data_IF_618393422449
#
_entry.id   IF_618393422449
#
_cell.length_a   1.000
_cell.length_b   1.000
_cell.length_c   1.000
_cell.angle_alpha   90.00
_cell.angle_beta   90.00
_cell.angle_gamma   90.00
#
_symmetry.space_group_name_H-M   'P 1'
#
loop_
_entity.id
_entity.type
_entity.pdbx_description
1 polymer ?
#
# COMPACT_ATOMS: atom_id res chain seq x y z
N UNK A 1 23.92 9.68 10.76
CA UNK A 1 23.36 9.65 9.43
C UNK A 1 22.01 9.64 9.82
N UNK A 2 21.53 10.61 9.95
CA UNK A 2 19.45 10.03 10.45
C UNK A 2 19.09 9.36 8.80
N UNK A 3 18.77 8.25 8.83
CA UNK A 3 18.04 7.55 7.63
C UNK A 3 16.79 7.30 7.60
N UNK A 4 15.99 8.23 6.95
CA UNK A 4 14.56 7.92 6.84
C UNK A 4 13.95 8.78 5.32
N UNK A 5 13.18 8.27 4.79
CA UNK A 5 12.24 8.70 3.64
C UNK A 5 11.24 9.00 4.37
N UNK A 6 10.79 10.18 3.33
CA UNK A 6 9.52 10.66 3.72
C UNK A 6 8.51 9.95 3.31
N UNK A 7 7.23 9.71 4.42
CA UNK A 7 5.93 8.47 4.06
C UNK A 7 5.57 9.30 3.20
N UNK A 8 5.02 8.01 2.12
CA UNK A 8 3.90 8.37 1.17
C UNK A 8 2.70 7.63 1.86
N UNK A 9 1.65 8.08 1.81
CA UNK A 9 0.24 7.70 2.42
C UNK A 9 -0.35 7.48 0.76
N UNK A 10 -0.42 5.94 0.87
CA UNK A 10 -0.93 5.08 -0.39
C UNK A 10 -2.22 5.30 -0.39
N UNK A 11 -2.73 5.57 -1.52
CA UNK A 11 -4.35 5.84 -1.28
C UNK A 11 -5.12 4.66 -2.49
N UNK A 12 -6.44 4.36 -2.51
CA UNK A 12 -7.30 3.77 -3.51
C UNK A 12 -7.22 4.37 -4.38
N UNK A 13 -7.22 4.06 -5.52
CA UNK A 13 -6.97 4.73 -7.08
C UNK A 13 -6.00 3.81 -8.05
N UNK A 14 -6.19 4.78 -9.36
CA UNK A 14 -5.16 4.27 -10.32
C UNK A 14 -3.62 3.84 -9.91
N UNK A 15 -2.81 2.82 -10.31
CA UNK A 15 -1.65 2.23 -10.16
C UNK A 15 -0.87 3.37 -10.10
N UNK A 16 0.24 3.78 -9.23
CA UNK A 16 1.10 5.31 -9.41
C UNK A 16 2.38 4.81 -8.54
N UNK A 17 3.41 4.22 -8.84
CA UNK A 17 4.81 3.76 -8.25
C UNK A 17 5.66 4.86 -8.30
N UNK A 18 6.57 5.72 -7.28
CA UNK A 18 7.97 5.74 -7.46
C UNK A 18 8.80 4.72 -6.66
N UNK A 19 9.99 4.43 -7.60
CA UNK A 19 10.91 3.45 -7.26
C UNK A 19 12.09 4.57 -6.70
N UNK A 20 12.45 4.17 -5.22
CA UNK A 20 13.64 5.32 -4.93
C UNK A 20 14.52 4.16 -4.54
N UNK A 21 15.88 4.88 -4.95
CA UNK A 21 17.14 4.11 -5.03
C UNK A 21 17.83 3.87 -3.45
N UNK A 22 17.86 2.66 -2.56
CA UNK A 22 18.50 2.45 -1.46
C UNK A 22 19.73 2.32 -1.19
N UNK A 23 20.62 2.06 0.13
CA UNK A 23 21.66 1.57 -0.01
C UNK A 23 22.15 0.07 -0.45
N UNK A 24 23.48 0.34 -1.48
CA UNK A 24 23.91 -0.49 -1.72
C UNK A 24 23.23 -1.87 -3.09
N UNK A 25 22.32 -0.67 -4.05
CA UNK A 25 22.23 -1.52 -5.34
C UNK A 25 21.16 -2.05 -5.39
N UNK A 26 20.21 -1.53 -4.28
CA UNK A 26 18.57 -2.33 -4.30
C UNK A 26 17.81 -0.98 -4.51
N UNK A 27 16.56 -1.14 -4.67
CA UNK A 27 15.58 0.01 -4.96
C UNK A 27 14.54 -0.74 -4.06
N UNK A 28 13.49 0.62 -3.55
CA UNK A 28 12.21 0.32 -3.03
C UNK A 28 10.51 0.93 -4.09
N UNK A 29 10.38 0.07 -3.57
CA UNK A 29 8.88 0.59 -4.50
C UNK A 29 8.22 1.14 -3.87
N UNK A 30 7.75 2.29 -3.81
CA UNK A 30 6.53 3.18 -3.20
C UNK A 30 5.59 3.15 -3.79
N UNK A 31 4.60 2.69 -3.54
CA UNK A 31 2.83 3.03 -4.34
C UNK A 31 2.52 4.01 -3.65
N UNK A 32 2.21 5.06 -4.91
CA UNK A 32 0.98 6.46 -4.24
C UNK A 32 -0.23 6.06 -3.99
N UNK A 33 -0.39 4.80 -5.07
CA UNK A 33 -1.94 4.80 -5.07
C UNK A 33 -2.45 3.01 -5.82
N UNK A 34 -3.32 2.36 -5.33
CA UNK A 34 -3.13 1.26 -6.48
C UNK A 34 -4.94 0.70 -6.12
N UNK A 35 -5.37 0.00 -6.86
CA UNK A 35 -7.16 -0.98 -6.87
C UNK A 35 -6.76 -1.99 -7.15
N UNK A 36 -5.67 -2.57 -6.60
CA UNK A 36 -5.68 -4.24 -6.99
C UNK A 36 -5.00 -4.86 -5.94
N UNK A 37 -5.57 -5.79 -5.16
CA UNK A 37 -5.11 -6.46 -4.67
C UNK A 37 -5.01 -8.11 -5.02
N UNK A 38 -3.88 -8.67 -4.36
CA UNK A 38 -4.29 -10.20 -4.13
C UNK A 38 -4.63 -10.46 -2.68
N UNK A 39 -5.61 -11.38 -2.87
CA UNK A 39 -5.84 -11.84 -1.31
C UNK A 39 -5.66 -13.40 -1.39
N UNK A 40 -5.25 -13.74 -0.09
CA UNK A 40 -5.11 -14.81 -0.16
C UNK A 40 -6.21 -15.66 0.78
N UNK A 41 -7.48 -16.59 0.23
CA UNK A 41 -8.23 -17.04 1.43
C UNK A 41 -7.15 -18.20 2.52
N UNK A 42 -6.70 -18.13 3.27
CA UNK A 42 -6.02 -19.22 4.19
C UNK A 42 -7.39 -20.68 4.24
N UNK A 43 -8.60 -20.55 4.08
CA UNK A 43 -9.58 -21.28 4.21
C UNK A 43 -9.04 -22.21 3.23
N UNK A 44 -9.01 -21.95 1.82
CA UNK A 44 -8.67 -22.78 0.47
C UNK A 44 -7.83 -22.89 -0.17
N UNK A 45 -6.47 -21.85 0.26
CA UNK A 45 -5.40 -21.89 0.09
C UNK A 45 -5.28 -21.36 -1.54
N UNK A 46 -6.33 -20.60 -2.06
CA UNK A 46 -6.03 -19.83 -3.60
C UNK A 46 -5.90 -18.28 -3.37
N UNK A 47 -5.45 -18.02 -4.11
CA UNK A 47 -4.79 -16.52 -4.01
C UNK A 47 -5.47 -15.73 -4.96
N UNK A 48 -6.56 -14.95 -5.32
CA UNK A 48 -7.50 -13.82 -5.94
C UNK A 48 -6.87 -12.93 -6.07
N UNK A 49 -7.20 -11.99 -7.45
CA UNK A 49 -6.50 -10.83 -7.95
C UNK A 49 -8.53 -10.14 -7.68
N UNK A 50 -8.65 -8.97 -6.68
CA UNK A 50 -9.50 -8.79 -6.68
C UNK A 50 -9.03 -7.18 -6.14
N UNK A 51 -10.33 -6.16 -6.76
CA UNK A 51 -10.47 -4.72 -6.63
C UNK A 51 -10.70 -4.35 -5.14
N UNK A 52 -9.31 -3.05 -4.80
CA UNK A 52 -9.76 -2.47 -3.60
C UNK A 52 -10.85 -1.89 -3.73
N UNK A 53 -12.37 -1.79 -2.96
CA UNK A 53 -13.42 -0.55 -3.38
C UNK A 53 -13.08 0.37 -2.19
N UNK A 54 -13.01 -0.02 -0.89
CA UNK A 54 -12.47 1.50 -0.01
C UNK A 54 -11.92 0.68 1.62
N UNK A 55 -11.41 1.63 2.05
CA UNK A 55 -10.67 0.91 3.40
C UNK A 55 -12.02 1.48 4.95
N UNK A 56 -12.41 0.43 5.37
CA UNK A 56 -12.79 0.55 6.80
C UNK A 56 -13.07 0.62 7.54
N UNK A 57 -11.81 0.32 8.16
CA UNK A 57 -11.01 0.26 9.57
C UNK A 57 -9.71 0.48 9.43
N UNK A 58 -9.11 1.24 10.54
CA UNK A 58 -7.68 1.57 10.66
C UNK A 58 -7.42 1.67 12.18
N UNK A 59 -6.63 0.73 12.71
CA UNK A 59 -6.39 0.75 14.13
C UNK A 59 -5.11 1.87 14.32
N UNK A 60 -4.59 2.33 13.46
CA UNK A 60 -3.64 3.39 14.17
C UNK A 60 -4.01 4.71 13.93
N UNK A 61 -4.88 4.56 12.92
CA UNK A 61 -5.65 6.20 13.27
C UNK A 61 -7.27 6.30 12.19
N UNK A 62 -8.16 7.08 12.64
CA UNK A 62 -9.10 7.20 12.00
C UNK A 62 -8.96 7.55 10.83
N UNK A 63 -8.81 8.74 10.67
CA UNK A 63 -8.24 9.69 9.65
C UNK A 63 -7.62 9.50 8.15
N UNK A 64 -7.53 7.51 8.64
CA UNK A 64 -6.76 7.35 7.48
C UNK A 64 -8.13 6.86 6.60
N UNK A 65 -9.05 6.02 7.18
CA UNK A 65 -10.51 5.62 6.68
C UNK A 65 -10.99 7.05 5.73
N UNK A 66 -11.27 7.62 6.41
CA UNK A 66 -11.69 9.41 5.75
C UNK A 66 -10.58 9.62 4.09
N UNK A 67 -9.50 9.24 4.19
CA UNK A 67 -8.70 9.18 3.37
C UNK A 67 -8.55 8.58 1.94
N UNK A 68 -8.79 7.07 2.72
CA UNK A 68 -8.95 6.07 1.71
C UNK A 68 -7.29 5.55 1.73
N UNK A 69 -6.81 5.69 3.06
CA UNK A 69 -5.03 5.68 3.01
C UNK A 69 -4.96 4.32 3.30
N UNK A 70 -4.62 3.87 2.79
CA UNK A 70 -3.91 2.02 3.01
C UNK A 70 -2.58 1.94 3.78
N UNK A 71 -2.48 1.23 4.61
CA UNK A 71 -1.57 0.97 5.68
C UNK A 71 -1.07 0.00 6.22
#
# INVERSE_FOLDING_TARGET
>A
MDRGSKFIETRVGERQIKMERARGGNFKVNLKSGQIANISDSKTGKAIKSKIITVTENVSNPHFVRRNVMT
#
